data_IF_067421220417
#
_entry.id   IF_067421220417
#
_cell.length_a   1.000
_cell.length_b   1.000
_cell.length_c   1.000
_cell.angle_alpha   90.00
_cell.angle_beta   90.00
_cell.angle_gamma   90.00
#
_symmetry.space_group_name_H-M   'P 1'
#
loop_
_entity.id
_entity.type
_entity.pdbx_description
1 polymer ?
#
# COMPACT_ATOMS: atom_id res chain seq x y z
N UNK A 1 -65.56 2.95 -6.20
CA UNK A 1 -64.63 2.63 -6.23
C UNK A 1 -63.65 3.78 -6.51
N UNK A 2 -62.81 4.03 -5.73
CA UNK A 2 -61.77 4.60 -5.82
C UNK A 2 -60.53 4.13 -5.78
N UNK A 3 -60.02 4.76 -7.50
CA UNK A 3 -58.38 3.98 -7.65
C UNK A 3 -57.39 4.45 -7.18
N UNK A 4 -56.75 3.28 -5.85
CA UNK A 4 -55.75 3.64 -5.50
C UNK A 4 -54.06 3.60 -6.57
N UNK A 5 -53.40 4.34 -6.34
CA UNK A 5 -51.85 4.67 -7.12
C UNK A 5 -51.20 3.54 -6.31
N UNK A 6 -50.75 2.78 -8.25
CA UNK A 6 -50.25 2.19 -7.32
C UNK A 6 -48.95 2.34 -6.06
N UNK A 7 -48.09 1.35 -5.57
CA UNK A 7 -47.36 1.50 -4.87
C UNK A 7 -46.24 2.05 -5.71
N UNK A 8 -45.15 2.58 -5.81
CA UNK A 8 -44.28 2.68 -6.12
C UNK A 8 -43.26 1.46 -6.42
N UNK A 9 -43.03 0.85 -6.71
CA UNK A 9 -41.63 -0.07 -7.30
C UNK A 9 -40.51 1.10 -6.84
N UNK A 10 -39.97 -0.21 -5.49
CA UNK A 10 -38.87 0.23 -4.75
C UNK A 10 -38.02 0.70 -6.07
N UNK A 11 -37.32 2.24 -6.27
CA UNK A 11 -35.99 2.15 -7.30
C UNK A 11 -34.79 1.24 -6.51
N UNK A 12 -34.36 0.02 -6.96
CA UNK A 12 -33.28 -0.61 -6.78
C UNK A 12 -32.25 0.44 -6.43
N UNK A 13 -32.20 -0.13 -4.80
CA UNK A 13 -30.87 0.65 -3.93
C UNK A 13 -29.61 0.18 -4.80
N UNK A 14 -29.30 1.05 -5.64
CA UNK A 14 -27.92 0.81 -6.02
C UNK A 14 -26.89 0.53 -4.96
N UNK A 15 -26.26 -0.75 -5.12
CA UNK A 15 -25.47 -1.18 -4.25
C UNK A 15 -24.21 -0.57 -4.67
N UNK A 16 -24.16 0.18 -4.43
CA UNK A 16 -22.83 1.03 -4.37
C UNK A 16 -21.63 -0.19 -4.22
N UNK A 17 -20.98 0.37 -5.46
CA UNK A 17 -20.19 -1.17 -5.60
C UNK A 17 -18.87 -1.13 -4.68
N UNK A 18 -18.13 -2.02 -3.77
CA UNK A 18 -17.55 -1.99 -2.43
C UNK A 18 -16.07 -0.97 -2.94
N UNK A 19 -15.87 -0.64 -1.97
CA UNK A 19 -14.61 0.20 -2.57
C UNK A 19 -13.53 -0.57 -2.84
N UNK A 20 -12.70 -0.08 -3.66
CA UNK A 20 -11.42 -1.17 -3.94
C UNK A 20 -10.03 -1.16 -2.59
N UNK A 21 -10.09 -2.20 -2.38
CA UNK A 21 -8.35 -2.42 -1.66
C UNK A 21 -7.36 -2.38 -2.65
N UNK A 22 -6.41 -2.00 -2.51
CA UNK A 22 -4.93 -1.55 -2.75
C UNK A 22 -4.41 -2.86 -3.52
N UNK A 23 -4.72 -4.31 -3.51
CA UNK A 23 -4.54 -5.33 -4.06
C UNK A 23 -5.36 -5.26 -5.24
N UNK A 24 -6.84 -4.81 -5.04
CA UNK A 24 -7.34 -4.83 -6.24
C UNK A 24 -7.02 -4.43 -7.72
N UNK A 25 -6.59 -2.87 -6.89
CA UNK A 25 -6.38 -1.70 -7.94
C UNK A 25 -4.56 -2.02 -8.68
N UNK A 26 -4.31 -2.54 -7.66
CA UNK A 26 -2.37 -3.07 -8.59
C UNK A 26 -2.96 -4.14 -9.77
N UNK A 27 -4.32 -4.93 -9.64
CA UNK A 27 -4.25 -5.51 -10.89
C UNK A 27 -4.93 -4.87 -12.11
N UNK A 28 -5.36 -4.00 -11.67
CA UNK A 28 -5.95 -2.98 -12.96
C UNK A 28 -5.14 -2.09 -13.56
N UNK A 29 -4.25 -1.70 -12.69
CA UNK A 29 -3.35 -0.17 -13.12
C UNK A 29 -1.54 -0.59 -12.80
N UNK A 30 -1.14 -0.70 -14.20
CA UNK A 30 0.41 -1.11 -14.34
C UNK A 30 1.22 -0.21 -12.71
N UNK A 31 0.94 -0.28 -11.81
CA UNK A 31 1.36 0.90 -10.91
C UNK A 31 1.72 -0.15 -9.25
N UNK A 32 3.02 0.12 -9.04
CA UNK A 32 3.35 -0.06 -7.64
C UNK A 32 2.27 -0.29 -6.24
N UNK A 33 1.79 -1.81 -5.72
CA UNK A 33 1.20 -0.86 -4.59
C UNK A 33 1.38 0.58 -3.58
N UNK A 34 2.54 0.47 -3.61
CA UNK A 34 3.09 1.57 -2.55
C UNK A 34 2.80 3.22 -3.21
N UNK A 35 2.15 3.24 -4.01
CA UNK A 35 2.48 4.31 -5.22
C UNK A 35 1.02 4.21 -5.55
N UNK A 36 0.45 3.64 -5.67
CA UNK A 36 -1.13 3.78 -5.98
C UNK A 36 -2.11 4.98 -5.14
N UNK A 37 -1.97 5.22 -4.13
CA UNK A 37 -2.75 6.47 -3.43
C UNK A 37 -2.23 7.48 -4.38
N UNK A 38 -0.56 8.22 -4.55
CA UNK A 38 0.06 8.94 -5.03
C UNK A 38 -0.87 9.10 -6.79
N UNK A 39 -0.59 7.68 -7.54
CA UNK A 39 -1.26 7.62 -9.04
C UNK A 39 -2.73 7.85 -9.11
N UNK A 40 -3.58 7.41 -8.11
CA UNK A 40 -5.11 7.67 -7.85
C UNK A 40 -5.01 9.41 -7.79
N UNK A 41 -4.34 9.81 -6.67
CA UNK A 41 -4.80 11.49 -6.90
C UNK A 41 -3.99 12.61 -8.21
N UNK A 42 -3.60 12.06 -9.15
CA UNK A 42 -2.97 12.12 -10.25
C UNK A 42 -4.08 11.86 -11.49
N UNK A 43 -4.71 10.49 -11.22
CA UNK A 43 -5.60 10.32 -11.92
C UNK A 43 -7.45 11.19 -11.46
N UNK A 44 -7.06 11.56 -10.81
CA UNK A 44 -8.29 12.07 -10.27
C UNK A 44 -9.58 11.15 -9.79
N UNK A 45 -8.96 10.09 -9.03
CA UNK A 45 -9.36 9.05 -8.75
C UNK A 45 -10.21 9.09 -6.69
N UNK A 46 -11.41 9.39 -6.45
CA UNK A 46 -11.79 9.20 -5.17
C UNK A 46 -10.84 8.20 -3.92
N UNK A 47 -10.39 8.35 -2.94
CA UNK A 47 -9.03 7.56 -1.96
C UNK A 47 -10.05 7.80 -0.73
N UNK A 48 -10.35 6.86 0.08
CA UNK A 48 -10.23 6.89 1.48
C UNK A 48 -9.28 5.94 1.62
N UNK A 49 -8.79 6.70 3.03
CA UNK A 49 -7.82 6.22 3.69
C UNK A 49 -8.21 5.90 5.61
N UNK A 50 -7.54 5.03 5.72
CA UNK A 50 -8.27 4.19 6.94
C UNK A 50 -6.85 3.72 8.10
N UNK A 51 -6.83 4.31 9.41
CA UNK A 51 -5.96 4.15 10.14
C UNK A 51 -4.63 5.62 10.13
N UNK A 52 -3.29 5.44 10.11
CA UNK A 52 -2.46 6.37 10.09
C UNK A 52 -2.37 7.05 11.40
N UNK A 53 -3.60 6.93 12.33
CA UNK A 53 -3.58 7.67 13.72
C UNK A 53 -2.13 7.62 14.06
N UNK A 54 -1.55 8.94 15.09
CA UNK A 54 -0.01 8.54 15.76
C UNK A 54 -0.34 7.97 17.11
N UNK A 55 0.33 7.13 17.50
CA UNK A 55 0.70 6.05 18.33
C UNK A 55 1.68 6.73 19.69
N UNK A 56 2.19 8.56 19.35
CA UNK A 56 2.72 9.01 20.32
C UNK A 56 3.88 8.16 20.14
N UNK A 57 4.62 7.99 21.00
CA UNK A 57 5.97 6.71 21.15
C UNK A 57 6.37 5.70 20.15
N UNK A 58 5.04 5.19 20.31
CA UNK A 58 4.92 3.89 19.12
C UNK A 58 4.96 4.00 17.87
N UNK A 59 4.77 5.40 16.97
CA UNK A 59 5.00 5.43 15.84
C UNK A 59 3.32 5.77 15.08
N UNK A 60 3.57 5.40 14.14
CA UNK A 60 1.83 5.85 13.51
C UNK A 60 0.96 4.18 13.20
N UNK A 61 -0.27 4.10 13.28
CA UNK A 61 -0.78 3.14 12.99
C UNK A 61 -0.63 2.54 11.48
N UNK A 62 -0.76 1.42 10.87
CA UNK A 62 -0.95 1.22 9.34
C UNK A 62 -1.80 2.12 8.55
N UNK A 63 -1.74 2.62 7.72
CA UNK A 63 -2.54 3.42 6.53
C UNK A 63 -3.02 2.56 5.70
N UNK A 64 -4.82 2.31 5.43
CA UNK A 64 -4.95 1.72 4.73
C UNK A 64 -6.04 2.61 3.37
N UNK A 65 -5.54 2.31 2.29
CA UNK A 65 -6.35 3.18 0.91
C UNK A 65 -7.42 2.22 0.10
N UNK A 66 -8.52 2.66 0.03
CA UNK A 66 -9.36 2.60 -0.35
C UNK A 66 -10.09 3.15 -1.56
N UNK A 67 -9.86 2.69 -3.33
CA UNK A 67 -10.64 3.24 -4.12
C UNK A 67 -11.58 3.21 -4.70
N UNK A 68 -12.44 4.56 -4.78
CA UNK A 68 -13.56 4.60 -6.10
C UNK A 68 -13.63 3.73 -7.37
N UNK A 69 -14.44 2.39 -6.89
CA UNK A 69 -14.67 1.30 -8.27
C UNK A 69 -14.65 2.70 -10.00
N UNK A 70 -15.75 2.91 -9.68
CA UNK A 70 -16.05 3.56 -10.86
C UNK A 70 -14.91 4.52 -11.51
N UNK A 71 -14.23 4.98 -10.60
CA UNK A 71 -12.96 6.11 -10.98
C UNK A 71 -11.86 5.36 -11.31
N UNK A 72 -11.74 4.56 -10.46
CA UNK A 72 -10.52 3.32 -11.17
C UNK A 72 -11.01 2.57 -12.30
N UNK A 73 -11.85 2.28 -12.23
CA UNK A 73 -12.26 1.85 -14.29
C UNK A 73 -11.93 2.59 -15.43
N UNK A 74 -12.67 3.89 -14.82
CA UNK A 74 -12.29 4.81 -15.71
C UNK A 74 -11.12 5.73 -16.62
N UNK A 75 -10.18 5.74 -15.16
CA UNK A 75 -8.68 5.85 -14.93
C UNK A 75 -7.64 4.94 -15.21
N UNK A 76 -8.24 4.11 -15.86
CA UNK A 76 -7.35 2.35 -16.03
C UNK A 76 -7.01 2.88 -17.70
N UNK A 77 -7.60 2.76 -18.12
CA UNK A 77 -7.43 2.74 -20.06
C UNK A 77 -6.14 4.27 -19.78
N UNK A 78 -6.60 5.26 -19.31
CA UNK A 78 -5.69 6.70 -19.56
C UNK A 78 -4.71 6.62 -18.60
N UNK A 79 -4.23 5.82 -17.61
CA UNK A 79 -3.01 5.54 -17.18
C UNK A 79 -2.24 4.35 -17.67
N UNK A 80 -2.65 3.65 -18.34
CA UNK A 80 -2.02 2.31 -18.99
C UNK A 80 -1.54 3.01 -20.43
N UNK A 81 -2.41 4.10 -21.17
CA UNK A 81 -1.53 4.64 -22.30
C UNK A 81 -0.86 5.82 -22.11
N UNK A 82 -0.52 5.99 -20.49
CA UNK A 82 0.43 7.03 -20.01
C UNK A 82 0.26 8.16 -20.01
N UNK A 83 -1.37 8.92 -20.44
CA UNK A 83 -2.25 9.87 -20.69
C UNK A 83 -1.85 10.55 -19.05
N UNK A 84 -1.73 9.78 -17.61
CA UNK A 84 -1.97 10.34 -16.66
C UNK A 84 -0.20 10.62 -16.09
N UNK A 85 0.22 11.76 -15.97
CA UNK A 85 1.97 11.63 -15.52
C UNK A 85 1.89 11.37 -14.09
N UNK A 86 2.78 9.68 -14.40
CA UNK A 86 2.82 8.95 -13.39
C UNK A 86 5.00 8.78 -13.12
N UNK A 87 5.02 9.08 -12.29
CA UNK A 87 7.05 8.88 -12.54
C UNK A 87 7.39 7.19 -12.94
N UNK A 88 8.28 6.85 -13.90
CA UNK A 88 8.26 5.85 -14.85
C UNK A 88 8.64 4.59 -13.62
N UNK A 89 9.53 5.23 -12.46
CA UNK A 89 9.80 4.69 -11.22
C UNK A 89 8.74 3.66 -10.55
N UNK A 90 7.22 4.61 -10.65
CA UNK A 90 6.03 4.11 -9.72
C UNK A 90 5.59 3.02 -10.37
N UNK A 91 5.39 2.83 -12.46
CA UNK A 91 5.09 1.87 -13.07
C UNK A 91 5.70 0.50 -12.63
N UNK A 92 5.03 -0.45 -12.98
CA UNK A 92 5.51 -2.15 -12.89
C UNK A 92 5.69 -2.15 -14.32
N UNK A 93 5.29 -1.85 -15.56
CA UNK A 93 5.27 -2.19 -16.92
C UNK A 93 6.59 -1.66 -17.63
N UNK A 94 7.46 -0.38 -16.51
CA UNK A 94 9.08 -0.17 -17.62
C UNK A 94 9.58 -0.46 -17.06
N UNK A 95 10.74 -0.45 -17.51
CA UNK A 95 12.08 -0.66 -17.16
C UNK A 95 12.19 -0.29 -15.44
N UNK A 96 12.65 0.75 -15.67
CA UNK A 96 12.93 2.07 -14.44
C UNK A 96 12.51 1.68 -13.16
N UNK A 97 10.72 1.25 -13.12
CA UNK A 97 10.07 0.79 -11.92
C UNK A 97 10.22 -0.95 -11.54
N UNK A 98 10.42 -1.71 -12.26
CA UNK A 98 11.27 -2.96 -12.24
C UNK A 98 12.44 -2.72 -11.38
N UNK A 99 13.86 -2.03 -11.92
CA UNK A 99 14.99 -1.86 -11.15
C UNK A 99 14.70 -1.23 -10.27
N UNK A 100 13.91 -0.08 -9.58
CA UNK A 100 13.01 0.67 -8.15
C UNK A 100 12.87 -0.42 -7.10
N UNK A 101 12.17 -1.30 -7.64
CA UNK A 101 11.41 -2.94 -6.89
C UNK A 101 12.31 -3.81 -6.55
N UNK A 102 13.21 -4.18 -7.75
CA UNK A 102 14.68 -5.17 -7.32
C UNK A 102 15.46 -4.50 -6.29
N UNK A 103 15.73 -3.20 -6.66
CA UNK A 103 16.61 -2.53 -5.42
C UNK A 103 16.42 -2.28 -4.57
N UNK A 104 15.12 -2.07 -4.15
CA UNK A 104 13.93 -1.90 -2.82
C UNK A 104 14.13 -2.78 -2.06
N UNK A 105 13.94 -4.41 -2.91
CA UNK A 105 13.59 -5.40 -2.35
C UNK A 105 15.10 -5.65 -1.62
N UNK A 106 16.23 -5.86 -2.58
CA UNK A 106 17.70 -6.00 -1.85
C UNK A 106 17.69 -5.50 -0.90
N UNK A 107 17.93 -3.75 -0.76
CA UNK A 107 18.12 -3.06 -0.04
C UNK A 107 17.42 -3.52 1.48
N UNK A 108 16.08 -3.75 1.59
CA UNK A 108 15.36 -4.47 2.33
C UNK A 108 16.18 -5.58 3.02
N UNK A 109 16.33 -6.51 2.19
CA UNK A 109 16.73 -8.09 2.37
C UNK A 109 17.89 -7.85 2.97
N UNK A 110 19.27 -6.75 2.58
CA UNK A 110 20.53 -6.44 3.06
C UNK A 110 20.47 -5.97 4.65
N UNK A 111 19.36 -5.13 4.31
CA UNK A 111 19.55 -3.94 5.96
C UNK A 111 18.54 -4.68 7.15
N UNK A 112 17.84 -5.86 7.04
CA UNK A 112 17.29 -6.86 7.80
C UNK A 112 18.77 -7.75 8.23
N UNK A 113 19.52 -8.70 7.35
CA UNK A 113 20.02 -9.39 7.61
C UNK A 113 21.64 -8.48 8.30
N UNK A 114 21.34 -7.16 8.04
CA UNK A 114 22.79 -6.74 8.80
C UNK A 114 21.99 -6.72 10.24
N UNK A 115 21.09 -5.80 10.27
CA UNK A 115 20.28 -5.52 11.55
C UNK A 115 20.32 -6.91 12.67
N UNK A 116 20.18 -8.37 12.38
CA UNK A 116 20.30 -9.49 12.77
C UNK A 116 21.45 -9.57 12.90
N UNK A 117 22.61 -10.18 12.02
CA UNK A 117 23.95 -10.18 12.42
C UNK A 117 24.42 -9.34 13.37
N UNK A 118 24.13 -7.85 13.84
CA UNK A 118 24.58 -6.69 14.62
C UNK A 118 24.13 -7.55 15.71
N UNK A 119 22.72 -7.57 15.52
CA UNK A 119 22.05 -8.00 17.21
C UNK A 119 22.97 -9.28 17.65
N UNK A 120 22.56 -10.32 16.76
CA UNK A 120 23.62 -11.79 17.37
C UNK A 120 25.01 -11.71 17.63
N UNK A 121 25.82 -10.63 17.04
CA UNK A 121 27.19 -9.80 16.98
C UNK A 121 27.35 -9.26 18.49
N UNK A 122 26.72 -8.74 18.77
CA UNK A 122 26.28 -7.80 20.26
C UNK A 122 26.10 -8.78 21.83
N UNK A 123 25.02 -10.03 21.03
CA UNK A 123 24.54 -10.48 21.76
C UNK A 123 25.90 -11.74 22.22
N UNK A 124 26.38 -12.18 21.47
CA UNK A 124 28.08 -13.08 21.94
C UNK A 124 29.02 -12.41 22.64
N UNK A 125 29.33 -10.88 22.01
CA UNK A 125 29.98 -10.10 22.72
C UNK A 125 29.92 -9.71 24.25
N UNK A 126 28.58 -9.74 24.30
CA UNK A 126 27.66 -8.98 25.51
C UNK A 126 27.79 -10.73 26.60
N UNK A 127 27.25 -11.68 26.50
CA UNK A 127 27.92 -13.22 26.80
C UNK A 127 29.17 -13.28 27.06
N UNK A 128 30.37 -13.26 26.30
CA UNK A 128 31.52 -13.36 26.39
C UNK A 128 32.04 -12.40 27.67
N UNK A 129 31.25 -10.93 27.29
CA UNK A 129 32.71 -10.10 28.41
C UNK A 129 31.32 -10.57 30.02
N UNK A 130 30.58 -11.33 29.95
CA UNK A 130 29.81 -11.78 31.36
C UNK A 130 30.54 -12.69 31.92
N UNK A 131 30.59 -13.69 30.75
CA UNK A 131 31.37 -14.87 31.50
C UNK A 131 32.72 -14.58 31.58
N UNK A 132 33.32 -13.77 30.89
CA UNK A 132 34.80 -13.46 31.23
C UNK A 132 35.17 -12.79 32.75
N UNK A 133 33.84 -11.78 33.26
CA UNK A 133 33.81 -11.22 34.28
C UNK A 133 33.47 -12.37 35.74
N UNK A 134 32.74 -13.51 35.39
CA UNK A 134 32.70 -14.33 36.24
C UNK A 134 33.24 -15.45 36.61
N UNK A 135 34.56 -15.06 35.89
CA UNK A 135 35.54 -16.15 35.33
C UNK A 135 36.93 -15.92 35.84
N UNK A 136 36.93 -14.47 36.41
CA UNK A 136 38.38 -13.73 36.78
C UNK A 136 38.57 -13.35 38.36
N UNK A 137 36.71 -13.46 38.70
CA UNK A 137 36.72 -13.62 40.02
C UNK A 137 37.12 -15.16 40.60
#
# INVERSE_FOLDING_TARGET
MPHTPDPETPEPEHEEEPWLGSDQVAKLWPVRKDWLPGAARRADVRVRSFGGASRGTWGAEPTFYHFHPGDVRRAAPAIAEGRVDIPSDWRTDTPDGRRAEFWGALSARVAITLFIAALLCGLLLGLATVIFLLTVE
#
